data_IF_284204327614
#
_entry.id   IF_284204327614
#
_cell.length_a   1.000
_cell.length_b   1.000
_cell.length_c   1.000
_cell.angle_alpha   90.00
_cell.angle_beta   90.00
_cell.angle_gamma   90.00
#
_symmetry.space_group_name_H-M   'P 1'
#
loop_
_entity.id
_entity.type
_entity.pdbx_description
1 polymer ?
#
# COMPACT_ATOMS: atom_id res chain seq x y z
N UNK A 1 -3.36 -17.05 5.24
CA UNK A 1 -2.92 -17.22 3.21
C UNK A 1 -1.93 -15.56 2.88
N UNK A 2 -1.00 -15.79 2.10
CA UNK A 2 -0.50 -14.47 2.15
C UNK A 2 -0.67 -14.34 0.64
N UNK A 3 -1.04 -12.61 0.41
CA UNK A 3 -1.46 -12.82 -0.87
C UNK A 3 -0.82 -11.81 -1.69
N UNK A 4 0.07 -11.42 -2.20
CA UNK A 4 0.68 -10.63 -3.03
C UNK A 4 0.72 -9.82 -3.86
N UNK A 5 1.13 -8.14 -3.75
CA UNK A 5 0.66 -7.29 -4.56
C UNK A 5 2.19 -6.63 -4.70
N UNK A 6 1.85 -6.07 -6.23
CA UNK A 6 3.11 -5.70 -7.26
C UNK A 6 2.63 -4.47 -7.37
N UNK A 7 3.40 -3.39 -6.34
CA UNK A 7 2.73 -1.62 -6.82
C UNK A 7 3.65 -1.31 -7.93
N UNK A 8 2.93 -0.54 -8.75
CA UNK A 8 2.90 0.30 -9.89
C UNK A 8 3.88 1.81 -9.73
N UNK A 9 4.76 1.31 -10.43
CA UNK A 9 5.25 0.74 -11.48
C UNK A 9 6.87 -0.07 -11.79
N UNK A 10 7.60 0.36 -10.77
CA UNK A 10 8.85 -0.81 -9.97
C UNK A 10 8.86 -1.41 -9.53
N UNK A 11 7.75 -1.79 -8.87
CA UNK A 11 7.17 -3.11 -8.08
C UNK A 11 7.30 -4.52 -9.16
N UNK A 12 6.99 -3.97 -10.48
CA UNK A 12 7.31 -5.02 -11.77
C UNK A 12 8.74 -5.94 -11.77
N UNK A 13 9.64 -5.15 -11.34
CA UNK A 13 10.99 -5.56 -11.16
C UNK A 13 11.38 -6.87 -10.05
N UNK A 14 10.20 -6.68 -9.03
CA UNK A 14 10.01 -8.04 -8.22
C UNK A 14 8.84 -9.24 -8.54
N UNK A 15 8.55 -9.36 -9.62
CA UNK A 15 7.49 -10.41 -10.54
C UNK A 15 8.31 -11.28 -10.63
N UNK A 16 9.41 -11.58 -11.12
CA UNK A 16 10.49 -12.90 -11.31
C UNK A 16 10.87 -13.50 -10.17
N UNK A 17 10.67 -13.24 -8.66
CA UNK A 17 11.24 -13.42 -7.43
C UNK A 17 9.61 -14.13 -6.59
N UNK A 18 8.61 -13.61 -6.97
CA UNK A 18 7.23 -13.85 -6.23
C UNK A 18 6.70 -15.49 -6.68
N UNK A 19 6.79 -16.33 -5.15
CA UNK A 19 6.30 -17.58 -5.62
C UNK A 19 4.93 -17.76 -5.90
N UNK A 20 3.91 -16.63 -5.79
CA UNK A 20 2.30 -17.12 -6.02
C UNK A 20 1.85 -16.37 -7.20
N UNK A 21 1.22 -16.71 -7.39
CA UNK A 21 -0.53 -15.45 -8.04
C UNK A 21 -0.07 -14.15 -7.57
N UNK A 22 -0.16 -12.81 -8.09
CA UNK A 22 -0.05 -11.82 -6.90
C UNK A 22 -0.91 -10.93 -8.06
N UNK A 23 -1.62 -10.13 -7.37
CA UNK A 23 -2.44 -8.79 -8.18
C UNK A 23 -1.92 -7.76 -8.20
N UNK A 24 -1.91 -6.23 -8.80
CA UNK A 24 -1.62 -4.94 -8.90
C UNK A 24 -2.41 -3.92 -7.86
N UNK A 25 -1.26 -2.98 -7.52
CA UNK A 25 -2.22 -1.67 -6.32
C UNK A 25 -1.32 -0.89 -6.90
N UNK A 26 -1.66 0.40 -6.70
CA UNK A 26 -1.22 1.59 -6.87
C UNK A 26 -1.13 2.12 -5.94
N UNK A 27 0.00 2.97 -5.16
CA UNK A 27 0.79 3.60 -4.40
C UNK A 27 1.04 4.48 -4.90
N UNK A 28 1.44 5.86 -5.13
CA UNK A 28 1.84 6.63 -5.85
C UNK A 28 2.80 7.76 -5.06
N UNK A 29 3.98 7.62 -4.71
CA UNK A 29 4.58 8.38 -4.23
C UNK A 29 4.88 9.96 -4.55
N UNK A 30 4.45 10.13 -5.77
CA UNK A 30 3.83 11.49 -5.80
C UNK A 30 3.09 12.10 -5.16
N UNK A 31 1.81 11.25 -4.86
CA UNK A 31 0.24 11.63 -4.27
C UNK A 31 1.04 11.75 -2.56
N UNK A 32 1.79 10.97 -2.26
CA UNK A 32 2.18 10.59 -0.93
C UNK A 32 3.44 12.69 -0.66
N UNK A 33 4.12 12.40 -1.78
CA UNK A 33 4.47 13.87 -1.44
C UNK A 33 4.15 15.23 -1.50
N UNK A 34 2.53 15.12 -2.38
CA UNK A 34 1.46 15.99 -2.55
C UNK A 34 0.85 16.45 -1.55
N UNK A 35 1.13 15.28 -0.78
CA UNK A 35 0.08 14.90 0.88
C UNK A 35 -1.54 14.95 0.08
N UNK A 36 -1.69 14.11 -1.32
CA UNK A 36 -3.35 13.73 -1.22
C UNK A 36 -3.51 12.51 -0.33
N UNK A 37 -3.70 12.32 0.76
CA UNK A 37 -3.90 11.22 1.64
C UNK A 37 -5.32 10.53 0.85
N UNK A 38 -6.75 11.85 0.94
CA UNK A 38 -7.80 11.39 0.73
C UNK A 38 -7.74 9.89 -0.78
N UNK A 39 -6.89 10.98 -2.11
CA UNK A 39 -6.70 10.35 -2.85
C UNK A 39 -5.69 8.92 -2.71
N UNK A 40 -4.89 8.75 -1.89
CA UNK A 40 -4.24 7.70 -1.75
C UNK A 40 -5.33 6.47 -1.54
N UNK A 41 -6.18 6.85 -0.71
CA UNK A 41 -7.01 5.62 -0.21
C UNK A 41 -8.77 5.54 -0.82
N UNK A 42 -8.54 6.34 -1.42
CA UNK A 42 -9.86 6.28 -2.79
C UNK A 42 -9.19 5.37 -4.19
N UNK A 43 -7.98 5.31 -4.42
CA UNK A 43 -6.94 4.89 -5.34
C UNK A 43 -6.78 3.30 -4.96
N UNK A 44 -7.11 3.00 -3.83
CA UNK A 44 -7.12 1.72 -3.22
C UNK A 44 -7.43 0.67 -3.78
N UNK A 45 -6.99 -0.81 -4.53
CA UNK A 45 -7.37 -1.30 -5.42
C UNK A 45 -8.64 -2.18 -4.00
N UNK A 46 -9.62 -2.91 -4.84
CA UNK A 46 -10.90 -3.37 -3.85
C UNK A 46 -10.47 -4.98 -3.42
N UNK A 47 -9.46 -5.70 -4.51
CA UNK A 47 -9.08 -6.62 -3.77
C UNK A 47 -8.30 -6.75 -2.53
N UNK A 48 -7.12 -5.18 -2.93
CA UNK A 48 -6.21 -5.60 -1.88
C UNK A 48 -7.01 -4.82 -0.18
N UNK A 49 -7.99 -4.36 0.06
CA UNK A 49 -8.83 -3.93 0.80
C UNK A 49 -10.06 -5.50 1.11
N UNK A 50 -10.25 -6.13 0.18
CA UNK A 50 -10.76 -7.15 0.39
C UNK A 50 -10.01 -8.29 1.13
N UNK A 51 -8.38 -8.16 0.44
CA UNK A 51 -7.59 -9.60 1.12
C UNK A 51 -7.52 -9.18 2.48
N UNK A 52 -7.25 -7.66 2.97
CA UNK A 52 -7.30 -7.55 4.58
C UNK A 52 -7.94 -7.42 4.97
N UNK A 53 -9.48 -7.18 4.47
CA UNK A 53 -10.43 -7.49 5.64
C UNK A 53 -10.90 -9.11 5.83
N UNK A 54 -10.14 -9.67 5.38
CA UNK A 54 -10.35 -11.28 5.35
C UNK A 54 -9.57 -11.78 6.46
N UNK A 55 -8.33 -10.77 6.70
CA UNK A 55 -7.20 -11.36 7.62
C UNK A 55 -6.01 -11.91 6.82
N UNK A 56 -6.17 -11.47 5.37
CA UNK A 56 -4.57 -12.06 4.67
C UNK A 56 -3.81 -11.46 5.03
N UNK A 57 -2.55 -11.93 5.21
CA UNK A 57 -1.20 -11.40 4.97
C UNK A 57 -1.00 -10.56 3.64
N UNK A 58 -1.37 -9.14 3.64
CA UNK A 58 -0.59 -9.12 2.26
C UNK A 58 0.72 -8.21 2.04
N UNK A 59 1.10 -8.58 1.40
CA UNK A 59 2.71 -8.91 0.75
C UNK A 59 3.08 -7.97 -0.11
N UNK A 60 3.26 -6.39 0.08
CA UNK A 60 3.36 -5.38 -1.32
C UNK A 60 5.18 -5.50 -1.47
N UNK A 61 5.01 -5.69 -2.74
CA UNK A 61 6.58 -5.26 -3.46
C UNK A 61 6.24 -4.13 -4.09
N UNK A 62 7.45 -3.19 -3.93
CA UNK A 62 8.07 -1.83 -4.62
C UNK A 62 9.25 -1.68 -3.90
N UNK A 63 9.67 -1.33 -5.83
CA UNK A 63 11.15 -0.81 -5.57
C UNK A 63 11.68 0.54 -5.79
N UNK A 64 12.39 1.17 -5.09
CA UNK A 64 12.58 2.49 -4.88
C UNK A 64 13.96 2.83 -5.82
N UNK A 65 13.52 3.88 -6.89
CA UNK A 65 14.57 4.66 -7.66
C UNK A 65 15.44 5.08 -6.85
N UNK A 66 16.80 4.53 -6.82
CA UNK A 66 17.96 5.08 -6.11
C UNK A 66 18.23 4.67 -4.84
N UNK A 67 16.98 3.87 -4.35
CA UNK A 67 16.41 3.78 -2.81
C UNK A 67 16.07 2.88 -2.12
N UNK A 68 16.31 2.46 -0.82
CA UNK A 68 16.02 1.16 -0.77
C UNK A 68 14.19 0.65 -0.23
N UNK A 69 13.87 1.85 0.41
CA UNK A 69 12.59 1.97 0.42
C UNK A 69 11.96 3.23 -0.36
N UNK A 70 10.75 3.30 -1.05
CA UNK A 70 10.12 3.95 -1.40
C UNK A 70 8.74 4.53 -1.07
N UNK A 71 8.71 6.20 -1.11
CA UNK A 71 8.07 6.64 -0.58
C UNK A 71 6.58 5.96 -0.21
N UNK A 72 5.90 5.62 -1.33
CA UNK A 72 4.79 4.81 -1.28
C UNK A 72 5.23 3.60 0.07
N UNK A 73 5.99 3.26 0.32
CA UNK A 73 5.74 2.21 1.03
C UNK A 73 5.81 3.08 2.54
N UNK A 74 7.15 4.00 3.12
CA UNK A 74 7.66 4.21 4.18
C UNK A 74 6.71 5.23 4.82
N UNK A 75 5.84 5.64 4.06
CA UNK A 75 5.30 7.01 4.10
C UNK A 75 3.27 6.38 3.66
N UNK A 76 3.21 6.16 2.40
CA UNK A 76 2.27 6.04 1.58
C UNK A 76 1.04 4.52 2.67
N UNK A 77 2.10 3.48 2.77
CA UNK A 77 1.53 1.96 3.27
C UNK A 77 1.35 2.20 4.90
N UNK A 78 2.51 3.16 5.66
CA UNK A 78 1.85 3.78 6.80
C UNK A 78 0.65 4.23 6.80
N UNK A 79 0.45 5.37 6.15
CA UNK A 79 -1.11 6.15 5.93
C UNK A 79 -1.94 5.09 5.91
N UNK A 80 -1.89 3.94 5.08
CA UNK A 80 -3.06 3.20 4.84
C UNK A 80 -3.26 2.57 6.12
N UNK A 81 -2.06 1.75 6.89
CA UNK A 81 -2.20 1.29 7.46
C UNK A 81 -3.02 1.59 9.17
N UNK A 82 -2.22 3.05 9.50
CA UNK A 82 -3.13 4.04 10.22
C UNK A 82 -4.32 4.05 9.94
N UNK A 83 -5.02 4.76 9.04
CA UNK A 83 -6.37 4.54 9.08
C UNK A 83 -7.70 3.64 8.95
N UNK A 84 -6.86 2.18 8.48
CA UNK A 84 -7.20 1.24 8.40
C UNK A 84 -7.78 0.45 9.68
N UNK A 85 -6.27 0.56 10.82
CA UNK A 85 -6.66 0.61 11.70
C UNK A 85 -7.56 1.39 12.84
N UNK A 86 -7.98 2.76 12.26
CA UNK A 86 -8.58 3.17 13.48
C UNK A 86 -9.60 3.00 12.57
N UNK A 87 -10.06 2.80 11.56
CA UNK A 87 -11.51 2.97 10.75
C UNK A 87 -12.19 1.29 11.22
N UNK A 88 -11.69 0.32 10.40
CA UNK A 88 -11.93 -0.91 10.85
C UNK A 88 -12.09 -1.38 12.05
N UNK A 89 -11.19 -1.21 12.65
CA UNK A 89 -10.21 -2.28 14.06
C UNK A 89 -10.60 -1.17 15.47
N UNK A 90 -11.28 0.57 14.81
CA UNK A 90 -11.13 0.92 16.81
C UNK A 90 -9.77 1.12 17.32
N UNK A 91 -8.77 0.89 16.83
CA UNK A 91 -7.08 0.78 17.48
C UNK A 91 -6.58 1.90 17.31
N UNK A 92 -5.73 2.78 18.27
CA UNK A 92 -5.22 3.83 17.84
C UNK A 92 -3.50 3.29 17.79
N UNK A 93 -2.99 3.69 16.79
CA UNK A 93 -2.01 3.12 16.54
C UNK A 93 -0.93 4.61 16.06
N UNK A 94 0.59 4.18 16.37
CA UNK A 94 1.14 4.77 16.70
C UNK A 94 2.26 5.19 15.08
N UNK A 95 1.98 5.94 13.84
CA UNK A 95 2.73 5.54 12.59
C UNK A 95 4.30 6.16 12.86
N UNK A 96 5.55 5.40 12.17
CA UNK A 96 6.57 5.91 12.16
C UNK A 96 7.20 6.03 10.98
N UNK A 97 7.37 7.38 10.49
CA UNK A 97 7.82 7.65 9.03
C UNK A 97 9.65 7.51 9.62
N UNK A 98 10.07 7.08 8.42
CA UNK A 98 11.60 7.44 8.82
C UNK A 98 12.10 7.14 10.20
N UNK A 99 11.68 6.61 11.15
CA UNK A 99 11.59 6.45 12.75
C UNK A 99 11.20 7.51 13.30
N UNK A 100 10.75 8.44 12.76
CA UNK A 100 9.68 9.83 13.24
C UNK A 100 8.43 8.69 14.25
N UNK A 101 7.75 9.78 15.15
CA UNK A 101 6.46 9.62 15.49
C UNK A 101 5.87 10.80 14.57
N UNK A 102 4.87 10.08 13.50
CA UNK A 102 3.86 11.22 12.85
C UNK A 102 2.54 11.33 13.42
N UNK A 103 2.38 10.77 14.55
CA UNK A 103 0.70 10.43 14.63
C UNK A 103 -0.13 12.00 14.55
N UNK A 104 0.17 13.04 15.15
CA UNK A 104 -0.18 14.20 14.97
C UNK A 104 -0.89 14.36 14.02
N UNK A 105 0.56 14.57 13.10
CA UNK A 105 0.06 14.63 11.16
C UNK A 105 -0.23 13.74 10.84
N UNK A 106 -0.71 12.30 10.74
CA UNK A 106 -1.57 11.49 10.28
C UNK A 106 -2.84 11.50 11.07
N UNK A 107 -3.08 11.84 12.09
CA UNK A 107 -4.65 12.46 12.52
C UNK A 107 -5.04 13.55 12.43
N UNK A 108 -4.22 14.74 12.20
CA UNK A 108 -4.62 15.41 11.65
C UNK A 108 -4.95 15.52 10.45
N UNK A 109 -4.31 14.88 9.42
CA UNK A 109 -4.52 14.24 7.82
C UNK A 109 -5.89 13.35 7.62
N UNK A 110 -6.12 12.51 8.42
CA UNK A 110 -7.18 11.50 8.63
C UNK A 110 -8.20 11.82 8.78
N UNK A 111 -8.46 13.30 9.78
CA UNK A 111 -9.61 14.35 10.00
C UNK A 111 -10.20 14.82 8.99
N UNK A 112 -9.32 15.01 7.75
CA UNK A 112 -9.62 15.74 6.47
C UNK A 112 -10.03 14.76 5.19
N UNK A 113 -9.98 13.88 5.74
CA UNK A 113 -10.67 12.53 4.83
C UNK A 113 -12.04 12.66 4.66
N UNK A 114 -12.70 12.43 2.86
CA UNK A 114 -13.77 12.87 2.61
C UNK A 114 -14.73 11.56 2.83
N UNK A 115 -16.42 12.21 3.14
CA UNK A 115 -17.20 10.79 3.29
C UNK A 115 -17.31 10.00 2.12
N UNK A 116 -16.61 10.17 1.28
CA UNK A 116 -16.72 9.30 -0.37
C UNK A 116 -15.50 8.13 0.46
N UNK A 117 -14.54 8.82 0.64
CA UNK A 117 -13.38 7.90 1.38
C UNK A 117 -13.62 6.91 2.13
N UNK A 118 -14.19 7.78 3.45
CA UNK A 118 -14.89 6.79 4.82
C UNK A 118 -15.70 6.19 4.44
N UNK A 119 -16.90 6.29 3.48
CA UNK A 119 -17.50 5.38 2.92
C UNK A 119 -17.11 4.15 2.36
N UNK A 120 -15.73 4.36 1.43
CA UNK A 120 -15.33 3.08 0.49
C UNK A 120 -14.47 2.14 1.82
N UNK A 121 -14.10 2.67 2.86
CA UNK A 121 -13.60 1.69 3.91
C UNK A 121 -14.42 1.29 4.51
N UNK A 122 -15.17 1.82 4.68
CA UNK A 122 -16.33 1.32 5.70
C UNK A 122 -17.42 0.33 4.85
N UNK A 123 -17.55 0.46 3.43
CA UNK A 123 -17.63 -0.88 2.97
C UNK A 123 -17.37 -2.33 2.72
N UNK A 124 -16.30 -2.36 3.24
CA UNK A 124 -15.48 -3.87 3.67
C UNK A 124 -15.10 -3.59 4.90
N UNK A 125 -16.32 -3.06 5.61
CA UNK A 125 -15.78 -2.58 7.66
C UNK A 125 -16.46 -4.01 7.92
N UNK A 126 -18.11 -4.39 6.66
CA UNK A 126 -18.95 -5.49 6.82
C UNK A 126 -18.03 -6.78 6.60
N UNK A 127 -16.83 -6.95 5.78
CA UNK A 127 -16.49 -8.11 5.85
C UNK A 127 -15.37 -8.63 6.72
N UNK A 128 -14.94 -8.00 7.65
CA UNK A 128 -13.81 -7.90 8.37
C UNK A 128 -13.92 -9.52 9.65
N UNK A 129 -12.89 -10.50 8.77
CA UNK A 129 -13.29 -11.33 9.45
C UNK A 129 -11.23 -11.95 10.32
N UNK A 130 -11.08 -10.02 10.76
CA UNK A 130 -9.27 -9.68 11.01
C UNK A 130 -9.47 -8.72 12.32
N UNK A 131 -9.14 -9.21 13.66
CA UNK A 131 -9.04 -8.02 14.67
C UNK A 131 -7.31 -7.26 14.68
N UNK A 132 -6.76 -7.41 13.14
CA UNK A 132 -5.51 -7.08 12.74
C UNK A 132 -5.17 -6.87 11.41
N UNK A 133 -4.44 -5.42 11.10
CA UNK A 133 -3.99 -5.72 9.65
C UNK A 133 -2.66 -6.02 9.39
N UNK A 134 -2.52 -7.07 8.57
CA UNK A 134 -1.73 -8.00 8.16
C UNK A 134 -0.38 -7.40 7.33
N UNK A 135 0.40 -6.17 6.99
CA UNK A 135 1.44 -5.95 6.14
C UNK A 135 2.69 -6.37 6.42
N UNK A 136 3.01 -6.61 5.30
CA UNK A 136 4.39 -7.01 4.84
C UNK A 136 5.20 -6.25 3.79
N UNK A 137 6.40 -5.77 3.59
CA UNK A 137 6.73 -5.15 2.47
C UNK A 137 8.01 -5.72 2.12
N UNK A 138 7.94 -5.78 0.57
CA UNK A 138 9.64 -6.15 0.15
C UNK A 138 10.09 -5.25 -1.10
N UNK A 139 11.18 -4.57 -0.38
CA UNK A 139 11.71 -3.45 -1.29
C UNK A 139 13.01 -3.71 -1.69
N UNK A 140 13.46 -3.07 -2.98
CA UNK A 140 14.89 -3.02 -3.24
C UNK A 140 14.91 -2.09 -3.41
N UNK A 141 16.52 -1.27 -4.65
CA UNK A 141 16.38 -0.42 -5.76
C UNK A 141 16.55 -1.15 -6.65
N UNK A 142 15.67 -0.06 -7.38
CA UNK A 142 15.45 -0.70 -9.16
C UNK A 142 16.86 0.32 -9.65
N UNK A 143 17.01 -0.33 -10.90
CA UNK A 143 18.05 0.00 -11.94
C UNK A 143 17.21 0.55 -13.43
N UNK A 144 16.28 0.15 -13.46
CA UNK A 144 15.13 0.21 -14.13
C UNK A 144 13.96 1.22 -14.01
N UNK A 145 14.39 2.05 -13.42
CA UNK A 145 13.54 3.20 -13.05
C UNK A 145 13.05 4.05 -14.10
N UNK A 146 11.58 4.03 -14.71
CA UNK A 146 10.92 4.75 -15.46
C UNK A 146 11.14 3.96 -17.21
N UNK A 147 12.17 2.59 -17.16
CA UNK A 147 12.60 1.79 -18.30
C UNK A 147 11.35 0.81 -18.41
N UNK A 148 9.64 1.22 -19.37
CA UNK A 148 9.00 0.86 -19.86
C UNK A 148 8.93 -0.21 -20.73
N UNK A 149 10.35 -0.30 -21.98
CA UNK A 149 10.40 -1.06 -22.37
C UNK A 149 10.95 -2.51 -21.47
N UNK A 150 11.25 -2.47 -20.73
CA UNK A 150 11.86 -3.62 -19.84
C UNK A 150 10.46 -3.96 -18.95
N UNK A 151 10.12 -3.76 -18.29
CA UNK A 151 8.84 -3.85 -17.40
C UNK A 151 8.12 -3.98 -18.25
N UNK A 152 7.62 -4.38 -19.44
CA UNK A 152 7.09 -4.78 -20.41
C UNK A 152 7.51 -6.30 -20.56
N UNK A 153 8.66 -6.55 -20.64
CA UNK A 153 9.76 -7.70 -21.00
C UNK A 153 9.38 -8.41 -19.94
N UNK A 154 9.37 -7.81 -18.75
CA UNK A 154 8.92 -8.64 -17.57
C UNK A 154 7.46 -9.22 -17.32
N UNK A 155 6.74 -8.37 -17.93
CA UNK A 155 5.28 -8.69 -17.98
C UNK A 155 4.86 -9.86 -18.87
N UNK A 156 5.82 -9.67 -20.13
CA UNK A 156 5.20 -10.86 -20.90
C UNK A 156 6.17 -12.08 -20.66
N UNK A 157 7.06 -11.83 -19.54
CA UNK A 157 7.74 -13.66 -19.53
C UNK A 157 7.12 -14.08 -18.25
N UNK A 158 6.44 -13.36 -17.40
CA UNK A 158 5.39 -13.57 -16.20
C UNK A 158 3.71 -14.10 -16.98
N UNK A 159 3.43 -14.11 -18.03
CA UNK A 159 2.22 -14.29 -18.62
C UNK A 159 1.58 -15.46 -19.43
#
# INVERSE_FOLDING_TARGET
MRKHFVNLTNGIEAIPAIPDEYSFIRIQSTACEQKRWDFILQDLDYTFLMSLALGHTCVVYDYGAKKNVPRAVYQGLEFIYFALNRRWLGKEVIPVVRGNNVYQYFDECYRKLTDRTLKKLDYFRKFLFTDEIRLEVKTASTEHDGDYRWYRDVLAEAS
#
